data_IF_106486499018
#
_entry.id   IF_106486499018
#
_cell.length_a   1.000
_cell.length_b   1.000
_cell.length_c   1.000
_cell.angle_alpha   90.00
_cell.angle_beta   90.00
_cell.angle_gamma   90.00
#
_symmetry.space_group_name_H-M   'P 1'
#
loop_
_entity.id
_entity.type
_entity.pdbx_description
1 polymer ?
#
# COMPACT_ATOMS: atom_id res chain seq x y z
N UNK A 1 10.10 -10.54 15.86
CA UNK A 1 8.48 -10.51 15.52
C UNK A 1 8.52 -11.17 14.09
N UNK A 2 7.48 -11.84 14.31
CA UNK A 2 7.44 -13.24 12.97
C UNK A 2 6.78 -12.66 11.56
N UNK A 3 7.26 -12.83 10.54
CA UNK A 3 7.26 -13.02 9.31
C UNK A 3 5.64 -12.78 9.23
N UNK A 4 4.73 -13.97 9.67
CA UNK A 4 2.98 -13.73 9.72
C UNK A 4 2.56 -12.43 10.20
N UNK A 5 2.88 -11.90 11.51
CA UNK A 5 2.41 -10.66 11.63
C UNK A 5 2.72 -9.28 10.43
N UNK A 6 3.70 -9.31 9.88
CA UNK A 6 4.37 -8.49 8.53
C UNK A 6 3.76 -8.90 7.50
N UNK A 7 3.19 -10.03 7.40
CA UNK A 7 2.27 -10.67 6.11
C UNK A 7 0.51 -9.90 6.36
N UNK A 8 0.52 -10.14 7.96
CA UNK A 8 -0.88 -9.88 8.52
C UNK A 8 -0.89 -8.35 7.56
N UNK A 9 -0.40 -7.25 7.91
CA UNK A 9 -0.09 -6.05 8.31
C UNK A 9 -0.15 -5.19 6.76
N UNK A 10 0.47 -6.66 5.83
CA UNK A 10 0.87 -5.95 4.03
C UNK A 10 -0.23 -6.66 3.51
N UNK A 11 -1.04 -7.63 4.17
CA UNK A 11 -2.75 -7.91 3.37
C UNK A 11 -3.76 -6.34 3.77
N UNK A 12 -3.73 -6.00 5.29
CA UNK A 12 -4.40 -5.11 5.51
C UNK A 12 -3.57 -3.71 4.75
N UNK A 13 -2.52 -3.62 4.42
CA UNK A 13 -1.89 -2.44 3.87
C UNK A 13 -2.70 -2.35 2.42
N UNK A 14 -2.94 -3.55 1.13
CA UNK A 14 -4.00 -3.62 0.69
C UNK A 14 -4.68 -3.25 0.04
N UNK A 15 -5.71 -2.85 1.23
CA UNK A 15 -6.87 -2.34 1.08
C UNK A 15 -6.81 -0.47 1.25
N UNK A 16 -6.02 -0.14 1.94
CA UNK A 16 -5.89 1.33 1.40
C UNK A 16 -5.24 1.77 -0.09
N UNK A 17 -4.52 0.88 0.29
CA UNK A 17 -3.49 0.84 -1.26
C UNK A 17 -4.27 0.87 -2.83
N UNK A 18 -5.21 -0.01 -2.25
CA UNK A 18 -6.36 -0.23 -3.53
C UNK A 18 -7.54 1.31 -3.98
N UNK A 19 -7.53 1.82 -2.65
CA UNK A 19 -8.63 3.03 -2.90
C UNK A 19 -7.54 4.13 -3.06
N UNK A 20 -6.52 4.34 -3.13
CA UNK A 20 -5.44 5.41 -3.38
C UNK A 20 -5.31 5.25 -4.88
N UNK A 21 -5.17 3.90 -5.83
CA UNK A 21 -4.57 3.84 -6.96
C UNK A 21 -6.29 4.27 -7.89
N UNK A 22 -7.36 4.06 -7.05
CA UNK A 22 -8.34 4.30 -7.72
C UNK A 22 -9.11 5.75 -7.92
N UNK A 23 -8.75 6.11 -6.76
CA UNK A 23 -8.36 7.77 -6.81
C UNK A 23 -7.40 8.66 -7.79
N UNK A 24 -6.59 7.86 -8.27
CA UNK A 24 -5.15 8.38 -8.63
C UNK A 24 -5.73 8.40 -10.22
N UNK A 25 -6.57 6.90 -10.57
CA UNK A 25 -6.91 6.48 -11.59
C UNK A 25 -7.92 7.29 -12.06
N UNK A 26 -8.80 7.37 -11.48
CA UNK A 26 -10.04 8.88 -11.46
C UNK A 26 -9.78 10.22 -11.79
N UNK A 27 -8.46 10.72 -11.04
CA UNK A 27 -8.13 12.07 -11.38
C UNK A 27 -7.20 11.94 -12.75
N UNK A 28 -6.46 10.75 -13.18
CA UNK A 28 -5.58 10.52 -14.43
C UNK A 28 -6.00 10.45 -15.31
N UNK A 29 -7.56 9.84 -15.21
CA UNK A 29 -8.40 9.57 -16.08
C UNK A 29 -8.00 8.20 -16.71
N UNK A 30 -8.69 8.22 -17.99
CA UNK A 30 -8.87 6.82 -18.96
C UNK A 30 -8.00 6.80 -20.32
N UNK A 31 -6.31 6.97 -20.16
CA UNK A 31 -6.54 7.13 -21.43
C UNK A 31 -6.14 6.02 -22.16
N UNK A 32 -5.79 6.10 -23.68
CA UNK A 32 -6.50 4.91 -24.47
C UNK A 32 -4.91 4.13 -24.64
N UNK A 33 -3.72 4.82 -24.18
CA UNK A 33 -2.50 3.26 -24.16
C UNK A 33 -2.32 3.56 -22.72
N UNK A 34 -1.63 2.56 -22.07
CA UNK A 34 -1.29 2.28 -21.11
C UNK A 34 0.19 3.34 -20.67
N UNK A 35 0.10 4.75 -20.56
CA UNK A 35 1.21 5.42 -19.62
C UNK A 35 1.77 5.35 -18.47
N UNK A 36 2.70 5.80 -18.76
CA UNK A 36 3.85 5.66 -17.03
C UNK A 36 2.91 6.19 -16.08
N UNK A 37 2.37 7.74 -16.51
CA UNK A 37 1.23 7.97 -15.18
C UNK A 37 0.51 7.31 -14.83
N UNK A 38 -0.49 6.42 -15.46
CA UNK A 38 -0.87 5.40 -15.13
C UNK A 38 -0.21 4.42 -14.51
N UNK A 39 0.24 3.72 -14.90
CA UNK A 39 1.83 2.83 -14.50
C UNK A 39 2.19 3.39 -13.00
N UNK A 40 2.62 4.20 -12.76
CA UNK A 40 2.61 4.91 -11.48
C UNK A 40 1.53 5.30 -10.33
N UNK A 41 0.58 5.32 -11.21
CA UNK A 41 -0.66 5.88 -10.07
C UNK A 41 -1.41 4.43 -9.70
N UNK A 42 -1.84 3.41 -10.31
CA UNK A 42 -1.85 2.23 -9.89
C UNK A 42 -1.08 1.44 -9.09
N UNK A 43 0.26 1.63 -9.63
CA UNK A 43 0.99 0.44 -9.02
C UNK A 43 1.73 0.96 -7.58
N UNK A 44 2.12 2.55 -7.53
CA UNK A 44 2.85 2.77 -6.38
C UNK A 44 2.29 3.17 -4.89
N UNK A 45 0.51 3.10 -5.18
CA UNK A 45 -0.01 3.11 -3.98
C UNK A 45 -0.36 1.70 -3.45
N UNK A 46 -0.73 0.95 -4.41
CA UNK A 46 -0.78 -0.31 -4.37
C UNK A 46 0.17 -0.93 -3.11
N UNK A 47 1.79 -0.91 -3.78
CA UNK A 47 2.75 -1.93 -3.58
C UNK A 47 3.41 -1.02 -2.52
N UNK A 48 2.90 0.65 -2.36
CA UNK A 48 3.43 1.50 -1.42
C UNK A 48 3.26 1.31 0.54
N UNK A 49 1.49 1.04 0.04
CA UNK A 49 0.61 0.94 1.07
C UNK A 49 0.98 -1.05 1.45
N UNK A 50 1.12 -1.78 1.14
CA UNK A 50 1.36 -3.00 1.47
C UNK A 50 3.08 -3.27 1.48
N UNK A 51 3.88 -2.34 1.36
CA UNK A 51 5.32 -2.34 1.93
C UNK A 51 5.30 -1.41 3.04
N UNK A 52 4.67 -0.28 3.39
CA UNK A 52 4.30 0.30 4.28
C UNK A 52 3.56 -0.65 6.17
N UNK A 53 2.89 -1.20 5.59
CA UNK A 53 2.09 -2.18 6.64
C UNK A 53 3.33 -3.31 6.61
N UNK A 54 3.83 -4.05 5.56
CA UNK A 54 5.09 -5.50 6.07
C UNK A 54 5.67 -4.56 6.92
N UNK A 55 6.53 -3.01 6.79
CA UNK A 55 7.45 -2.48 8.00
C UNK A 55 6.77 -2.24 9.10
N UNK A 56 5.76 -2.08 9.28
CA UNK A 56 4.87 -1.78 10.61
C UNK A 56 4.72 -3.07 11.13
N UNK A 57 4.60 -3.80 10.87
CA UNK A 57 4.05 -5.44 11.22
C UNK A 57 5.01 -5.94 11.83
N UNK A 58 6.56 -6.11 11.01
CA UNK A 58 8.04 -6.37 11.12
C UNK A 58 8.78 -5.45 12.19
N UNK A 59 8.31 -4.18 12.37
CA UNK A 59 8.61 -3.24 13.42
C UNK A 59 8.38 -2.93 14.63
N UNK A 60 6.76 -3.58 14.69
CA UNK A 60 6.04 -2.99 15.54
C UNK A 60 6.08 -4.46 17.27
N UNK A 61 7.62 -4.51 18.08
CA UNK A 61 7.86 -5.20 18.81
C UNK A 61 8.63 -4.15 19.91
N UNK A 62 9.00 -3.25 18.88
CA UNK A 62 9.79 -1.95 20.36
C UNK A 62 8.86 -0.96 20.45
N UNK A 63 7.70 -0.52 20.83
CA UNK A 63 6.58 0.42 20.53
C UNK A 63 4.97 -0.34 21.80
N UNK A 64 4.82 -0.79 22.31
CA UNK A 64 4.09 -0.93 22.94
C UNK A 64 4.03 -0.26 24.58
N UNK A 65 4.09 1.03 23.79
CA UNK A 65 3.97 2.25 25.15
C UNK A 65 2.94 3.47 24.27
N UNK A 66 1.68 3.59 23.89
CA UNK A 66 1.39 4.76 23.52
C UNK A 66 -0.15 4.99 23.00
N UNK A 67 -1.15 4.37 23.90
CA UNK A 67 -2.73 5.18 23.66
C UNK A 67 -3.28 3.67 25.19
#
# INVERSE_FOLDING_TARGET
MGVGRALLFALLGAIPGVFLALIGWAISGSPDEWSNVMWLTCYFPFFGCIAAGFIIGWRGGGETTGA
#
